data_IF_691307574830
#
_entry.id   IF_691307574830
#
_cell.length_a   1.000
_cell.length_b   1.000
_cell.length_c   1.000
_cell.angle_alpha   90.00
_cell.angle_beta   90.00
_cell.angle_gamma   90.00
#
_symmetry.space_group_name_H-M   'P 1'
#
loop_
_entity.id
_entity.type
_entity.pdbx_description
1 polymer ?
#
# COMPACT_ATOMS: atom_id res chain seq x y z
N UNK A 1 0.55 6.33 8.79
CA UNK A 1 -0.79 7.10 8.05
C UNK A 1 -1.33 8.13 8.64
N UNK A 2 -1.75 8.31 9.81
CA UNK A 2 -2.69 9.55 10.30
C UNK A 2 -1.26 10.78 10.56
N UNK A 3 -0.82 11.35 9.38
CA UNK A 3 -0.13 12.11 9.03
C UNK A 3 -1.32 13.78 9.22
N UNK A 4 -2.57 13.18 9.33
CA UNK A 4 -3.36 14.83 9.76
C UNK A 4 -2.96 14.94 11.02
N UNK A 5 -2.80 14.07 12.08
CA UNK A 5 -2.72 13.97 13.30
C UNK A 5 -1.58 14.34 13.88
N UNK A 6 -0.18 14.13 13.18
CA UNK A 6 0.64 14.55 13.08
C UNK A 6 0.70 16.23 13.28
N UNK A 7 0.47 16.22 12.29
CA UNK A 7 0.80 17.68 11.70
C UNK A 7 -0.75 18.53 12.82
N UNK A 8 -1.16 18.23 13.32
CA UNK A 8 -2.31 19.08 14.13
C UNK A 8 -1.81 18.80 15.66
N UNK A 9 -0.56 18.27 15.97
CA UNK A 9 -0.22 17.84 17.20
C UNK A 9 -1.36 17.58 18.31
N UNK A 10 -1.87 15.74 17.89
CA UNK A 10 -2.88 15.70 18.14
C UNK A 10 -1.67 14.50 19.20
N UNK A 11 -2.45 14.50 20.52
CA UNK A 11 -1.64 14.05 21.63
C UNK A 11 -1.15 12.65 21.41
N UNK A 12 -2.32 12.14 21.37
CA UNK A 12 -2.05 10.35 20.76
C UNK A 12 -1.29 9.61 19.92
N UNK A 13 -1.23 10.67 18.82
CA UNK A 13 -0.19 10.46 17.86
C UNK A 13 1.00 10.81 17.99
N UNK A 14 1.28 12.20 18.79
CA UNK A 14 2.61 12.41 18.89
C UNK A 14 3.13 11.76 20.35
N UNK A 15 2.40 11.12 20.66
CA UNK A 15 2.95 10.12 22.33
C UNK A 15 3.60 8.79 21.41
N UNK A 16 2.41 8.10 20.49
CA UNK A 16 3.23 7.30 19.79
C UNK A 16 4.17 7.04 18.94
N UNK A 17 4.73 8.17 18.37
CA UNK A 17 5.92 8.95 18.02
C UNK A 17 7.42 8.77 18.81
N UNK A 18 6.96 9.35 20.15
CA UNK A 18 7.86 9.85 21.37
C UNK A 18 8.06 8.40 21.79
N UNK A 19 6.94 7.24 21.86
CA UNK A 19 7.53 6.05 22.41
C UNK A 19 8.56 5.51 21.83
N UNK A 20 8.72 5.61 20.69
CA UNK A 20 9.41 5.09 19.45
C UNK A 20 10.94 5.75 19.30
N UNK A 21 11.02 6.76 20.19
CA UNK A 21 12.19 7.75 20.36
C UNK A 21 13.72 6.61 20.25
N UNK A 22 14.19 7.14 19.13
CA UNK A 22 15.63 6.03 19.35
C UNK A 22 15.79 5.19 17.95
N UNK A 23 14.46 4.33 18.01
CA UNK A 23 14.03 3.63 16.62
C UNK A 23 14.17 5.18 15.23
N UNK A 24 13.87 3.67 14.22
CA UNK A 24 13.70 4.73 12.91
C UNK A 24 11.96 4.51 13.01
N UNK A 25 11.31 6.07 12.93
CA UNK A 25 9.94 6.18 12.22
C UNK A 25 9.91 5.71 10.97
N UNK A 26 9.04 5.55 10.66
CA UNK A 26 8.56 5.36 9.15
C UNK A 26 7.28 6.07 8.97
N UNK A 27 7.45 6.79 7.75
CA UNK A 27 6.43 7.78 7.40
C UNK A 27 5.44 6.81 6.21
N UNK A 28 3.87 7.93 6.65
CA UNK A 28 3.08 7.73 4.87
C UNK A 28 2.31 9.19 5.07
N UNK A 29 2.49 9.93 4.04
CA UNK A 29 2.30 11.16 4.12
C UNK A 29 2.56 11.27 2.83
N UNK A 30 0.74 10.72 1.75
CA UNK A 30 0.39 11.66 0.87
C UNK A 30 0.46 13.07 0.96
N UNK A 31 1.13 13.49 -0.71
CA UNK A 31 0.49 14.88 -0.98
C UNK A 31 1.30 16.01 -0.07
N UNK A 32 1.71 15.51 1.25
CA UNK A 32 1.91 16.74 2.39
C UNK A 32 3.71 17.48 1.57
N UNK A 33 3.16 18.52 2.00
CA UNK A 33 4.19 19.52 0.85
C UNK A 33 4.92 20.68 1.94
N UNK A 34 5.59 21.08 1.51
CA UNK A 34 5.81 22.90 2.07
C UNK A 34 6.06 22.64 3.58
N UNK A 35 5.58 23.78 4.68
CA UNK A 35 5.36 23.88 5.97
C UNK A 35 5.25 22.62 6.35
N UNK A 36 4.01 22.16 6.08
CA UNK A 36 3.10 20.59 6.80
C UNK A 36 4.14 19.42 6.45
N UNK A 37 4.86 19.17 5.55
CA UNK A 37 6.20 18.34 5.26
C UNK A 37 7.42 18.83 6.22
N UNK A 38 7.49 20.07 6.57
CA UNK A 38 8.64 20.58 7.57
C UNK A 38 8.36 20.22 8.65
N UNK A 39 7.27 20.37 9.39
CA UNK A 39 6.59 20.09 10.04
C UNK A 39 6.12 17.79 10.63
N UNK A 40 6.03 17.94 10.07
CA UNK A 40 6.15 16.04 9.47
C UNK A 40 7.59 15.32 10.00
N UNK A 41 8.47 16.18 9.19
CA UNK A 41 9.73 15.58 9.46
C UNK A 41 10.23 15.85 10.75
N UNK A 42 10.34 17.62 11.86
CA UNK A 42 10.44 17.95 12.79
C UNK A 42 9.61 17.15 13.92
N UNK A 43 8.64 16.19 13.90
CA UNK A 43 7.96 15.29 14.44
C UNK A 43 8.95 13.69 14.30
N UNK A 44 10.17 13.68 13.73
CA UNK A 44 11.11 12.54 13.37
C UNK A 44 10.97 11.60 12.47
N UNK A 45 10.06 11.82 11.88
CA UNK A 45 9.63 11.00 10.62
C UNK A 45 10.06 11.19 9.41
N UNK A 46 11.46 10.22 8.89
CA UNK A 46 11.94 10.75 7.57
C UNK A 46 12.46 9.23 6.70
N UNK A 47 10.72 8.79 6.48
CA UNK A 47 10.79 8.42 4.79
C UNK A 47 9.44 8.20 4.84
N UNK A 48 9.17 8.22 3.37
CA UNK A 48 7.49 8.04 2.88
C UNK A 48 7.82 7.06 1.87
N UNK A 49 6.52 6.28 1.36
CA UNK A 49 6.37 5.70 0.50
C UNK A 49 5.31 6.24 -0.50
N UNK A 50 4.88 6.94 -0.15
CA UNK A 50 3.71 7.34 -0.98
C UNK A 50 3.22 8.44 -2.05
N UNK A 51 4.48 8.72 -2.62
CA UNK A 51 5.06 9.84 -3.29
C UNK A 51 4.47 9.52 -4.57
N UNK A 52 3.59 10.11 -5.35
CA UNK A 52 2.96 10.16 -6.75
C UNK A 52 3.11 10.44 -7.63
N UNK A 53 3.80 11.50 -7.55
CA UNK A 53 4.55 12.10 -8.97
C UNK A 53 5.88 12.67 -8.34
N UNK A 54 7.02 12.48 -9.55
CA UNK A 54 8.48 13.31 -9.45
C UNK A 54 8.43 14.64 -8.27
N UNK A 55 7.66 15.29 -8.20
CA UNK A 55 8.13 16.94 -8.16
C UNK A 55 7.95 16.73 -6.35
N UNK A 56 6.79 15.55 -5.99
CA UNK A 56 6.33 15.94 -4.76
C UNK A 56 7.77 14.85 -3.95
N UNK A 57 7.93 13.53 -4.28
CA UNK A 57 9.00 12.84 -3.94
C UNK A 57 10.96 13.31 -4.02
N UNK A 58 10.75 14.86 -5.18
CA UNK A 58 11.66 15.51 -4.85
C UNK A 58 11.63 16.70 -3.95
N UNK A 59 10.73 17.00 -3.17
CA UNK A 59 10.59 17.71 -2.30
C UNK A 59 10.76 17.23 -0.96
N UNK A 60 10.44 16.15 -1.04
CA UNK A 60 10.38 15.40 0.28
C UNK A 60 12.21 14.99 0.71
N UNK A 61 13.03 14.51 -0.54
CA UNK A 61 14.06 14.21 -0.56
C UNK A 61 15.09 15.18 -0.74
N UNK A 62 14.65 17.04 -0.92
CA UNK A 62 15.26 17.75 -0.65
C UNK A 62 15.27 18.11 0.68
N UNK A 63 14.04 18.02 1.74
CA UNK A 63 13.90 17.82 2.89
C UNK A 63 14.46 17.06 3.65
N UNK A 64 15.73 15.93 3.22
CA UNK A 64 16.26 14.89 3.46
C UNK A 64 15.32 14.17 4.46
N UNK A 65 14.41 13.92 3.43
CA UNK A 65 13.76 12.41 3.65
C UNK A 65 14.26 11.03 2.77
N UNK A 66 14.03 10.11 3.42
CA UNK A 66 14.29 8.88 2.48
C UNK A 66 13.16 8.50 1.72
N UNK A 67 13.25 8.68 0.31
CA UNK A 67 12.43 8.41 -0.33
C UNK A 67 12.58 6.80 -0.81
N UNK A 68 10.96 6.18 -0.08
CA UNK A 68 10.63 4.74 -0.52
C UNK A 68 9.77 4.89 -2.30
N UNK A 69 10.96 4.26 -2.96
CA UNK A 69 10.22 3.51 -4.22
C UNK A 69 9.41 2.73 -4.42
N UNK A 70 7.93 2.90 -4.48
CA UNK A 70 6.92 1.45 -4.36
C UNK A 70 6.88 1.36 -5.73
N UNK A 71 6.91 -0.29 -6.04
CA UNK A 71 6.01 -1.10 -7.37
C UNK A 71 5.26 -1.85 -6.62
N UNK A 72 4.02 -1.93 -6.17
CA UNK A 72 3.33 -3.10 -5.69
C UNK A 72 2.50 -3.63 -6.88
N UNK A 73 1.45 -4.67 -6.08
CA UNK A 73 0.23 -4.42 -7.01
C UNK A 73 -0.62 -3.84 -7.73
N UNK A 74 -1.54 -2.37 -6.88
CA UNK A 74 -2.36 -1.74 -7.02
C UNK A 74 -1.66 -0.35 -7.16
N UNK A 75 -0.62 0.03 -6.28
CA UNK A 75 -0.06 1.30 -6.38
C UNK A 75 1.52 0.67 -7.11
N UNK A 76 1.73 1.49 -8.34
CA UNK A 76 2.89 1.35 -9.64
C UNK A 76 3.37 2.99 -9.42
N UNK A 77 4.62 3.26 -8.74
CA UNK A 77 5.38 4.58 -8.92
C UNK A 77 6.65 4.54 -9.88
N UNK A 78 6.97 3.57 -9.58
CA UNK A 78 8.50 2.90 -10.06
C UNK A 78 8.87 4.23 -11.06
N UNK A 79 7.85 3.75 -12.43
CA UNK A 79 7.94 4.44 -13.10
C UNK A 79 8.03 5.85 -13.52
N UNK A 80 6.95 6.65 -12.44
CA UNK A 80 7.24 7.78 -12.30
C UNK A 80 8.48 8.63 -11.26
N UNK A 81 8.91 7.76 -10.39
CA UNK A 81 9.67 8.34 -9.17
C UNK A 81 11.47 7.62 -10.06
N UNK A 82 11.59 6.69 -10.92
CA UNK A 82 12.89 5.91 -11.25
C UNK A 82 13.68 7.30 -11.26
N UNK A 83 13.26 8.65 -11.79
CA UNK A 83 14.31 9.84 -12.67
C UNK A 83 15.04 10.37 -11.16
N UNK A 84 14.16 9.99 -10.01
CA UNK A 84 15.10 10.76 -8.77
C UNK A 84 16.15 9.86 -8.75
N UNK A 85 16.16 8.32 -9.20
CA UNK A 85 17.77 7.66 -9.02
C UNK A 85 19.27 8.42 -9.28
N UNK A 86 20.06 9.57 -9.19
CA UNK A 86 20.86 9.77 -9.81
C UNK A 86 22.39 9.76 -9.04
N UNK A 87 23.42 9.84 -9.16
CA UNK A 87 24.34 10.00 -8.66
C UNK A 87 24.77 10.84 -7.21
N UNK A 88 23.65 11.55 -7.07
CA UNK A 88 23.77 12.70 -6.27
C UNK A 88 22.78 12.76 -5.06
N UNK A 89 21.69 11.63 -5.62
CA UNK A 89 20.32 11.43 -4.49
C UNK A 89 20.57 9.90 -4.27
N UNK A 90 20.81 9.18 -5.00
CA UNK A 90 20.32 7.50 -5.08
C UNK A 90 20.78 7.29 -3.34
N UNK A 91 21.52 7.42 -2.25
CA UNK A 91 21.69 7.00 -1.14
C UNK A 91 20.26 7.74 0.02
N UNK A 92 19.15 8.27 -0.29
CA UNK A 92 18.21 8.24 -0.18
C UNK A 92 16.65 8.23 -0.34
N UNK A 93 17.50 7.18 -1.44
CA UNK A 93 16.17 6.26 -2.17
C UNK A 93 16.58 4.79 -1.69
N UNK A 94 15.36 3.87 -1.73
CA UNK A 94 15.01 2.55 -1.56
C UNK A 94 13.88 1.96 -2.21
N UNK A 95 13.96 0.81 -3.04
CA UNK A 95 12.83 0.00 -2.95
C UNK A 95 12.32 -0.88 -1.58
N UNK A 96 10.46 -0.57 -2.39
CA UNK A 96 9.32 -1.33 -1.88
C UNK A 96 8.49 -1.72 -2.63
N UNK A 97 7.87 -2.83 -2.07
CA UNK A 97 6.94 -3.52 -2.73
C UNK A 97 5.40 -3.07 -2.45
N UNK A 98 5.10 -2.38 -1.00
CA UNK A 98 4.18 -2.14 -0.03
C UNK A 98 3.09 -3.46 -0.15
N UNK A 99 1.97 -3.14 -0.58
CA UNK A 99 1.00 -4.48 -0.88
C UNK A 99 1.27 -5.50 -2.19
N UNK A 100 1.35 -6.42 -2.31
CA UNK A 100 1.36 -7.44 -3.23
C UNK A 100 0.66 -8.20 -3.07
N UNK A 101 -0.07 -8.62 -4.48
CA UNK A 101 -1.18 -9.93 -4.63
C UNK A 101 -0.33 -11.25 -4.88
N UNK A 102 -0.56 -12.48 -4.02
CA UNK A 102 -0.46 -13.90 -4.21
C UNK A 102 -0.06 -13.75 -5.68
N UNK A 103 -1.03 -13.39 -6.94
CA UNK A 103 -0.66 -13.77 -8.24
C UNK A 103 0.06 -13.42 -9.01
N UNK A 104 0.74 -11.95 -8.25
CA UNK A 104 1.60 -10.95 -8.69
C UNK A 104 2.88 -11.76 -8.30
N UNK A 105 2.91 -11.64 -6.46
CA UNK A 105 4.05 -12.14 -5.93
C UNK A 105 4.49 -13.62 -7.24
N UNK A 106 3.93 -14.73 -7.11
CA UNK A 106 4.00 -15.99 -7.67
C UNK A 106 4.39 -15.45 -9.40
N UNK A 107 3.93 -14.54 -10.14
CA UNK A 107 3.83 -14.17 -11.30
C UNK A 107 5.14 -13.64 -11.34
N UNK A 108 5.30 -12.34 -10.99
CA UNK A 108 6.74 -11.71 -11.19
C UNK A 108 7.71 -11.69 -9.90
N UNK A 109 7.59 -12.11 -9.10
CA UNK A 109 8.28 -12.21 -7.58
C UNK A 109 8.64 -11.45 -6.62
N UNK A 110 9.01 -10.74 -5.72
CA UNK A 110 8.69 -10.04 -4.96
C UNK A 110 9.99 -8.46 -5.15
N UNK A 111 10.45 -8.02 -4.28
CA UNK A 111 11.53 -6.74 -4.12
C UNK A 111 12.47 -7.48 -5.22
N UNK A 112 12.60 -8.13 -5.80
CA UNK A 112 13.65 -8.56 -6.96
C UNK A 112 12.89 -8.55 -8.63
N UNK A 113 11.36 -8.61 -8.37
CA UNK A 113 10.66 -8.30 -9.58
C UNK A 113 11.28 -6.61 -9.40
N UNK A 114 11.06 -5.25 -8.44
CA UNK A 114 11.16 -4.45 -8.64
C UNK A 114 12.47 -3.69 -9.06
N UNK A 115 12.95 -4.67 -8.98
CA UNK A 115 15.07 -4.75 -9.28
C UNK A 115 15.11 -4.66 -11.07
N UNK A 116 14.56 -6.02 -11.04
CA UNK A 116 14.00 -6.08 -12.21
C UNK A 116 13.91 -5.24 -13.58
N UNK A 117 12.79 -4.62 -12.95
CA UNK A 117 12.00 -3.41 -13.66
C UNK A 117 12.49 -2.20 -13.89
N UNK A 118 13.08 -2.06 -12.71
CA UNK A 118 14.53 -1.19 -12.27
C UNK A 118 15.64 -1.25 -13.69
N UNK A 119 16.36 -1.96 -13.76
CA UNK A 119 17.18 -2.26 -14.68
C UNK A 119 16.36 -2.48 -16.12
N UNK A 120 15.59 -2.65 -16.02
CA UNK A 120 14.75 -2.55 -17.60
C UNK A 120 14.52 -1.13 -17.84
N UNK A 121 14.09 -0.41 -17.27
CA UNK A 121 13.94 1.17 -17.40
C UNK A 121 15.43 1.93 -17.42
N UNK A 122 16.27 0.82 -17.50
CA UNK A 122 17.82 1.88 -18.00
C UNK A 122 18.63 2.17 -16.30
N UNK A 123 18.19 1.94 -15.31
CA UNK A 123 18.78 1.73 -14.03
C UNK A 123 20.33 0.90 -13.81
N UNK A 124 21.11 1.61 -13.37
CA UNK A 124 22.04 0.55 -13.50
C UNK A 124 22.53 -0.47 -12.86
N UNK A 125 22.34 -1.71 -13.34
CA UNK A 125 22.29 -2.71 -12.21
C UNK A 125 22.81 -2.98 -10.79
N UNK A 126 24.47 -2.27 -10.32
CA UNK A 126 24.97 -2.15 -9.08
C UNK A 126 23.69 -1.13 -8.72
N UNK A 127 23.62 -0.16 -9.14
CA UNK A 127 22.71 1.21 -8.45
C UNK A 127 21.47 0.36 -7.76
N UNK A 128 20.66 -0.44 -8.77
CA UNK A 128 19.51 -0.97 -8.43
C UNK A 128 19.38 -1.95 -7.35
N UNK A 129 20.45 -2.89 -7.38
CA UNK A 129 21.03 -3.86 -5.89
C UNK A 129 21.08 -3.16 -4.91
N UNK A 130 21.83 -1.95 -5.11
CA UNK A 130 21.99 -0.84 -3.59
C UNK A 130 20.46 -0.09 -3.11
N UNK A 131 19.82 -0.05 -3.95
CA UNK A 131 18.23 0.05 -3.55
C UNK A 131 17.63 -0.93 -2.78
N UNK A 132 17.86 -1.87 -3.01
CA UNK A 132 17.48 -3.60 -2.47
C UNK A 132 18.08 -3.63 -1.34
N UNK A 133 19.64 -3.44 -0.78
CA UNK A 133 20.01 -3.93 -0.11
C UNK A 133 20.78 -2.90 0.61
N UNK A 134 22.16 -2.36 0.32
CA UNK A 134 22.90 -1.33 1.49
C UNK A 134 22.00 -0.26 1.75
N UNK A 135 21.34 0.14 1.19
CA UNK A 135 20.56 1.96 1.07
C UNK A 135 19.58 1.37 2.26
N UNK A 136 19.01 0.38 2.01
CA UNK A 136 17.74 -0.07 2.69
C UNK A 136 18.58 -0.33 4.23
N UNK A 137 19.60 -0.92 4.46
CA UNK A 137 20.19 -1.74 5.66
C UNK A 137 20.53 -0.47 6.37
N UNK A 138 21.09 0.99 6.09
CA UNK A 138 21.38 2.08 6.09
C UNK A 138 20.45 3.10 7.11
N UNK A 139 19.45 3.06 6.42
CA UNK A 139 18.13 3.63 6.62
C UNK A 139 17.64 2.98 8.11
N UNK A 140 17.34 1.49 7.80
CA UNK A 140 16.46 0.72 8.74
C UNK A 140 17.98 0.46 10.37
N UNK A 141 18.92 1.53 9.88
CA UNK A 141 20.35 1.32 10.98
C UNK A 141 20.32 -0.41 10.94
N UNK A 142 20.33 -1.06 9.77
CA UNK A 142 20.13 -3.21 10.23
C UNK A 142 22.01 -3.21 9.96
N UNK A 143 23.04 -2.89 10.91
CA UNK A 143 23.94 -2.80 11.11
C UNK A 143 24.53 -4.45 10.59
N UNK A 144 25.17 -4.72 10.02
CA UNK A 144 26.13 -6.11 9.35
C UNK A 144 25.38 -6.37 8.36
N UNK A 145 23.84 -5.87 7.73
CA UNK A 145 23.36 -6.45 6.60
C UNK A 145 23.49 -5.52 5.44
N UNK A 146 23.08 -6.05 3.73
CA UNK A 146 22.55 -5.44 3.02
C UNK A 146 24.04 -4.89 1.99
N UNK A 147 25.56 -5.43 2.66
CA UNK A 147 26.46 -5.64 1.89
C UNK A 147 27.39 -7.34 1.82
N UNK A 148 28.48 -6.87 0.77
CA UNK A 148 29.26 -8.46 0.87
C UNK A 148 30.82 -7.71 1.18
N UNK A 149 31.05 -7.96 2.59
CA UNK A 149 32.09 -7.45 3.18
C UNK A 149 32.28 -8.28 4.77
N UNK A 150 34.06 -8.00 5.16
CA UNK A 150 33.99 -8.79 6.14
C UNK A 150 33.02 -8.33 7.61
N UNK A 151 32.80 -9.01 8.14
CA UNK A 151 32.06 -9.07 9.29
C UNK A 151 30.59 -8.79 8.73
N UNK A 152 30.09 -8.19 7.56
CA UNK A 152 28.57 -9.11 7.01
C UNK A 152 28.00 -10.34 7.84
N UNK A 153 26.67 -10.08 7.53
CA UNK A 153 26.52 -11.40 7.78
C UNK A 153 25.89 -11.87 6.16
N UNK A 154 26.79 -13.10 5.79
CA UNK A 154 26.47 -14.02 4.45
C UNK A 154 24.77 -13.83 4.01
N UNK A 155 23.75 -13.42 4.44
CA UNK A 155 22.80 -13.24 3.16
C UNK A 155 23.48 -13.30 1.71
N UNK A 156 23.11 -13.99 0.83
CA UNK A 156 23.93 -13.76 0.05
C UNK A 156 23.32 -13.73 -1.16
N UNK A 157 22.67 -13.67 -2.64
CA UNK A 157 22.92 -13.56 -3.66
C UNK A 157 23.69 -14.24 -4.82
N UNK A 158 23.66 -15.16 -5.66
CA UNK A 158 24.65 -15.56 -6.67
C UNK A 158 23.88 -15.38 -7.88
N UNK A 159 24.09 -14.54 -8.92
CA UNK A 159 24.11 -14.41 -10.05
C UNK A 159 23.99 -14.62 -11.43
N UNK A 160 23.42 -15.19 -12.35
CA UNK A 160 24.40 -15.91 -13.65
C UNK A 160 24.79 -14.45 -14.45
N UNK A 161 23.62 -13.60 -14.73
CA UNK A 161 23.62 -12.45 -15.57
C UNK A 161 22.85 -11.14 -14.65
N UNK A 162 23.51 -10.06 -14.63
CA UNK A 162 23.26 -9.09 -13.98
C UNK A 162 22.28 -8.14 -14.58
N UNK A 163 21.90 -8.14 -15.40
CA UNK A 163 21.08 -7.44 -16.43
C UNK A 163 19.76 -7.97 -16.37
N UNK A 164 19.49 -9.44 -15.95
CA UNK A 164 18.59 -9.67 -15.72
C UNK A 164 18.15 -10.32 -14.36
N UNK A 165 19.19 -10.46 -13.67
CA UNK A 165 19.14 -10.64 -11.72
C UNK A 165 18.78 -12.14 -11.72
N UNK A 166 18.68 -12.97 -12.61
CA UNK A 166 18.97 -14.51 -13.15
C UNK A 166 19.64 -14.75 -11.40
N UNK A 167 18.63 -15.52 -10.71
CA UNK A 167 19.54 -15.78 -9.80
C UNK A 167 19.49 -17.47 -9.47
N UNK A 168 21.18 -17.86 -9.22
CA UNK A 168 21.87 -19.06 -8.98
C UNK A 168 21.27 -19.57 -8.17
N UNK A 169 21.91 -18.83 -7.14
CA UNK A 169 21.88 -19.44 -5.53
C UNK A 169 21.70 -18.45 -4.93
N UNK A 170 21.08 -19.11 -3.65
CA UNK A 170 20.48 -17.61 -2.11
C UNK A 170 21.19 -18.46 -1.13
N UNK A 171 21.80 -17.62 -0.31
CA UNK A 171 22.47 -17.80 1.12
C UNK A 171 21.64 -17.26 2.10
N UNK A 172 21.12 -17.98 3.07
CA UNK A 172 20.74 -16.78 4.53
C UNK A 172 21.88 -17.46 5.34
N UNK A 173 22.41 -16.77 6.52
CA UNK A 173 23.08 -16.51 7.41
C UNK A 173 24.48 -17.42 6.87
N UNK A 174 24.67 -17.59 5.73
CA UNK A 174 26.32 -18.42 5.32
C UNK A 174 25.31 -19.87 4.43
N UNK A 175 24.71 -19.97 4.72
CA UNK A 175 23.61 -21.84 4.13
C UNK A 175 23.14 -21.51 2.87
N UNK A 176 23.27 -22.28 2.20
CA UNK A 176 22.43 -22.40 0.81
C UNK A 176 21.07 -23.02 1.05
N UNK A 177 20.16 -21.57 1.15
CA UNK A 177 18.70 -21.93 1.28
C UNK A 177 18.01 -22.54 -0.14
N UNK A 178 18.21 -21.81 -1.10
CA UNK A 178 18.00 -21.91 -2.50
C UNK A 178 18.65 -21.77 -3.87
N UNK A 179 18.43 -22.60 -4.71
CA UNK A 179 18.88 -23.41 -5.62
C UNK A 179 18.22 -22.67 -7.17
N UNK A 180 18.50 -22.34 -8.17
CA UNK A 180 17.87 -22.18 -9.24
C UNK A 180 16.09 -21.92 -9.20
N UNK A 181 15.68 -21.54 -8.25
CA UNK A 181 14.29 -20.86 -8.08
C UNK A 181 13.49 -22.14 -6.73
N UNK A 182 14.73 -23.04 -6.35
CA UNK A 182 13.94 -23.85 -5.54
C UNK A 182 14.39 -24.27 -4.33
N UNK A 183 13.53 -23.91 -3.36
CA UNK A 183 13.69 -23.77 -1.54
C UNK A 183 14.57 -25.04 -1.22
N UNK A 184 15.63 -24.95 -0.72
CA UNK A 184 15.81 -25.99 0.03
C UNK A 184 16.25 -26.36 1.51
N UNK A 185 15.04 -25.79 1.90
CA UNK A 185 14.39 -25.97 3.44
C UNK A 185 12.84 -26.43 3.10
N UNK A 186 12.69 -26.78 4.29
CA UNK A 186 10.60 -27.33 4.42
C UNK A 186 10.08 -26.51 4.18
N UNK A 187 9.18 -25.88 3.85
CA UNK A 187 7.95 -25.63 3.87
C UNK A 187 6.99 -25.09 5.23
N UNK A 188 6.72 -24.19 5.37
CA UNK A 188 6.76 -24.14 6.81
C UNK A 188 5.16 -24.40 6.75
N UNK A 189 4.50 -25.14 7.43
CA UNK A 189 2.62 -25.65 7.58
C UNK A 189 2.53 -24.62 8.67
N UNK A 190 1.19 -23.63 8.26
CA UNK A 190 1.08 -22.91 9.11
C UNK A 190 0.02 -23.56 10.34
N UNK A 191 0.67 -23.56 12.03
CA UNK A 191 -0.65 -24.62 12.69
C UNK A 191 -2.34 -24.02 13.04
N UNK A 192 -2.56 -24.92 12.14
CA UNK A 192 -4.48 -25.42 12.32
C UNK A 192 -4.63 -24.62 13.71
N UNK A 193 -5.80 -23.59 12.99
CA UNK A 193 -6.82 -22.86 13.96
C UNK A 193 -6.40 -21.45 14.39
N UNK A 194 -5.43 -20.84 14.71
CA UNK A 194 -5.12 -18.98 14.96
C UNK A 194 -5.91 -18.23 14.43
N UNK A 195 -6.57 -18.28 13.22
CA UNK A 195 -6.68 -17.18 12.61
C UNK A 195 -8.57 -17.59 11.75
N UNK A 196 -9.06 -18.51 12.37
CA UNK A 196 -10.37 -19.01 11.43
C UNK A 196 -11.70 -18.10 12.33
N UNK A 197 -13.07 -18.25 11.63
CA UNK A 197 -14.28 -17.90 12.06
C UNK A 197 -13.92 -16.45 12.10
N UNK A 198 -13.68 -15.12 11.51
CA UNK A 198 -13.40 -13.57 11.67
C UNK A 198 -14.25 -12.99 11.64
N UNK A 199 -15.31 -13.99 10.84
CA UNK A 199 -16.31 -12.74 10.52
C UNK A 199 -17.89 -12.88 12.06
N UNK A 200 -17.67 -11.63 12.27
CA UNK A 200 -18.71 -11.53 13.39
C UNK A 200 -19.86 -10.25 12.91
N UNK A 201 -21.02 -10.95 12.68
CA UNK A 201 -21.81 -9.66 12.22
C UNK A 201 -22.84 -9.62 12.85
N UNK A 202 -23.82 -8.85 13.07
CA UNK A 202 -24.97 -8.45 14.03
C UNK A 202 -26.15 -9.02 12.70
N UNK A 203 -26.77 -9.57 13.06
CA UNK A 203 -28.04 -10.38 11.60
C UNK A 203 -28.81 -8.92 11.54
N UNK A 204 -28.58 -8.42 10.14
CA UNK A 204 -29.94 -7.85 9.48
C UNK A 204 -30.47 -8.00 8.15
N UNK A 205 -31.84 -6.97 7.43
CA UNK A 205 -32.14 -7.28 6.46
C UNK A 205 -31.98 -6.51 5.25
N UNK A 206 -32.27 -6.48 4.45
CA UNK A 206 -32.11 -6.48 3.25
C UNK A 206 -32.37 -4.64 3.31
N UNK A 207 -33.40 -4.13 4.01
CA UNK A 207 -33.51 -2.67 4.43
C UNK A 207 -32.52 -1.96 5.04
N UNK A 208 -31.94 -2.76 5.55
CA UNK A 208 -30.76 -1.96 6.40
C UNK A 208 -29.71 -1.36 4.92
N UNK A 209 -30.31 -1.61 4.14
CA UNK A 209 -29.30 -1.12 2.61
C UNK A 209 -30.00 -0.02 1.80
N UNK A 210 -31.17 0.88 2.68
CA UNK A 210 -31.46 1.95 2.16
C UNK A 210 -30.83 2.66 2.61
N UNK A 211 -30.53 3.50 1.56
CA UNK A 211 -29.66 4.70 1.62
C UNK A 211 -30.67 5.64 0.59
N UNK A 212 -31.09 6.87 2.46
CA UNK A 212 -32.38 7.86 1.84
C UNK A 212 -31.25 9.00 1.29
N UNK A 213 -32.56 9.69 0.52
CA UNK A 213 -31.77 10.90 0.07
C UNK A 213 -31.64 11.84 0.79
N UNK A 214 -30.41 13.19 1.06
CA UNK A 214 -30.64 13.81 1.97
C UNK A 214 -30.80 15.32 0.54
N UNK A 215 -30.80 15.18 -0.41
CA UNK A 215 -31.16 16.25 -1.59
C UNK A 215 -31.13 15.63 -3.13
N UNK A 216 -30.93 16.57 -4.11
CA UNK A 216 -31.03 16.23 -5.50
C UNK A 216 -29.37 15.67 -6.06
N UNK A 217 -28.29 16.02 -5.25
CA UNK A 217 -26.93 15.99 -5.27
C UNK A 217 -26.30 15.40 -4.02
N UNK A 218 -25.65 14.81 -4.14
CA UNK A 218 -24.94 13.20 -2.74
C UNK A 218 -23.35 13.50 -3.05
N UNK A 219 -22.64 13.27 -1.55
CA UNK A 219 -21.35 13.32 -2.41
C UNK A 219 -20.99 11.20 -2.54
N UNK A 220 -20.02 11.92 -4.19
CA UNK A 220 -19.83 10.27 -4.43
C UNK A 220 -18.61 10.33 -4.11
N UNK A 221 -18.00 9.36 -4.40
CA UNK A 221 -16.66 8.85 -4.25
C UNK A 221 -16.28 8.17 -5.84
N UNK A 222 -15.26 9.48 -5.81
CA UNK A 222 -14.81 9.03 -7.35
C UNK A 222 -13.30 8.17 -7.24
N UNK A 223 -12.96 6.86 -7.93
CA UNK A 223 -11.82 6.20 -7.84
C UNK A 223 -10.84 6.70 -9.04
N UNK A 224 -9.39 7.08 -8.42
CA UNK A 224 -8.68 7.06 -9.56
C UNK A 224 -7.78 5.84 -9.26
N UNK A 225 -7.95 5.50 -11.13
CA UNK A 225 -7.67 4.21 -11.13
C UNK A 225 -5.51 3.82 -11.05
N UNK A 226 -5.42 2.91 -10.40
CA UNK A 226 -3.88 2.61 -10.04
C UNK A 226 -3.20 3.76 -8.92
N UNK A 227 -4.16 4.25 -7.91
CA UNK A 227 -3.65 5.31 -7.07
C UNK A 227 -4.31 5.03 -6.03
N UNK A 228 -3.96 5.45 -4.77
CA UNK A 228 -4.55 5.43 -3.08
C UNK A 228 -5.20 6.35 -2.87
N UNK A 229 -4.99 7.40 -4.19
CA UNK A 229 -6.39 8.62 -3.73
C UNK A 229 -7.59 8.50 -4.62
N UNK A 230 -8.47 8.92 -3.65
CA UNK A 230 -10.02 9.36 -4.43
C UNK A 230 -10.48 10.84 -4.36
N UNK A 231 -11.55 11.09 -5.27
CA UNK A 231 -11.38 12.48 -4.95
C UNK A 231 -13.00 12.49 -4.88
N UNK A 232 -13.85 13.75 -3.81
CA UNK A 232 -15.17 13.92 -3.69
C UNK A 232 -15.93 14.52 -5.06
N UNK A 233 -16.67 14.14 -5.16
CA UNK A 233 -17.95 14.94 -6.67
C UNK A 233 -19.07 14.77 -5.84
N UNK A 234 -19.92 16.22 -6.41
CA UNK A 234 -21.05 16.38 -6.30
C UNK A 234 -22.03 15.90 -6.79
N UNK A 235 -22.72 14.64 -6.92
CA UNK A 235 -23.43 14.14 -8.00
C UNK A 235 -25.19 14.39 -8.03
N UNK A 236 -25.27 14.71 -8.93
CA UNK A 236 -27.18 14.25 -9.40
C UNK A 236 -27.51 12.56 -8.98
N UNK A 237 -28.49 12.19 -7.98
CA UNK A 237 -28.78 10.87 -7.77
C UNK A 237 -30.19 10.42 -8.05
N UNK A 238 -30.29 8.99 -8.69
CA UNK A 238 -31.61 8.39 -8.90
C UNK A 238 -32.21 8.36 -7.58
N UNK A 239 -33.52 8.78 -7.60
CA UNK A 239 -34.52 8.26 -6.43
C UNK A 239 -35.59 7.95 -6.77
N UNK A 240 -35.77 6.51 -6.38
CA UNK A 240 -37.00 6.00 -6.42
C UNK A 240 -37.66 6.14 -4.64
N UNK A 241 -39.11 6.57 -4.29
CA UNK A 241 -39.44 7.08 -2.98
C UNK A 241 -38.46 7.09 -1.72
N UNK A 242 -38.00 8.33 -2.22
CA UNK A 242 -37.01 8.67 -1.37
C UNK A 242 -35.72 7.55 -0.84
N UNK A 243 -35.48 6.73 -1.68
CA UNK A 243 -34.78 5.71 -1.37
C UNK A 243 -33.25 6.27 -2.44
N UNK A 244 -32.06 6.16 -2.67
CA UNK A 244 -31.14 6.36 -3.98
C UNK A 244 -30.88 5.23 -4.22
N UNK A 245 -31.19 5.28 -5.64
CA UNK A 245 -30.77 3.52 -6.81
C UNK A 245 -29.41 3.81 -7.57
N UNK A 246 -28.64 2.67 -7.33
CA UNK A 246 -27.86 2.83 -8.64
C UNK A 246 -27.92 3.76 -9.88
N UNK A 247 -27.04 4.54 -10.38
CA UNK A 247 -27.59 4.83 -11.89
C UNK A 247 -25.96 4.13 -12.53
N UNK A 248 -26.32 2.83 -13.11
CA UNK A 248 -25.39 2.04 -13.92
C UNK A 248 -25.21 3.01 -14.86
N UNK A 249 -25.75 3.68 -15.95
CA UNK A 249 -25.27 4.50 -16.72
C UNK A 249 -23.98 5.32 -16.71
N UNK A 250 -24.48 6.37 -15.32
CA UNK A 250 -23.46 6.97 -14.97
C UNK A 250 -22.34 6.19 -13.94
N UNK A 251 -22.27 5.25 -14.14
CA UNK A 251 -21.23 4.67 -13.03
C UNK A 251 -21.94 4.84 -11.25
N UNK A 252 -22.58 5.50 -10.98
CA UNK A 252 -22.58 5.65 -9.47
C UNK A 252 -23.29 4.91 -8.91
N UNK A 253 -22.48 3.71 -8.22
CA UNK A 253 -23.17 2.62 -7.53
C UNK A 253 -23.06 2.90 -6.12
N UNK A 254 -24.04 1.74 -5.35
CA UNK A 254 -23.93 2.03 -3.59
C UNK A 254 -22.74 1.04 -3.21
N UNK A 255 -22.44 1.48 -2.21
CA UNK A 255 -20.97 1.65 -1.48
C UNK A 255 -21.30 0.71 -0.08
N UNK A 256 -21.32 0.01 0.42
CA UNK A 256 -21.68 -0.77 1.43
C UNK A 256 -20.34 -1.47 2.72
N UNK A 257 -20.58 -0.54 3.80
CA UNK A 257 -19.78 -1.23 4.81
C UNK A 257 -20.11 -1.58 6.31
N UNK A 258 -20.39 -2.61 6.37
CA UNK A 258 -20.80 -3.79 7.08
C UNK A 258 -19.57 -4.20 8.35
N UNK A 259 -19.66 -3.95 9.82
CA UNK A 259 -19.01 -3.98 10.77
C UNK A 259 -19.24 -5.88 11.20
N UNK A 260 -17.60 -6.15 11.01
CA UNK A 260 -17.50 -7.63 11.74
C UNK A 260 -16.87 -8.09 12.52
N UNK A 261 -16.29 -7.48 12.93
CA UNK A 261 -15.53 -7.88 14.42
C UNK A 261 -16.36 -7.82 15.90
N UNK A 262 -17.28 -7.03 16.42
CA UNK A 262 -17.81 -6.73 17.12
C UNK A 262 -19.25 -6.99 17.39
N UNK A 263 -19.35 -7.21 16.02
CA UNK A 263 -21.49 -7.30 15.90
C UNK A 263 -22.39 -6.07 16.50
N UNK A 264 -21.30 -4.83 16.29
CA UNK A 264 -22.43 -3.49 16.98
C UNK A 264 -23.92 -3.76 15.96
N UNK A 265 -23.47 -4.05 14.52
CA UNK A 265 -24.82 -3.80 13.72
C UNK A 265 -24.36 -2.14 13.10
N UNK A 266 -23.64 -1.49 12.86
CA UNK A 266 -23.19 -0.66 12.31
C UNK A 266 -22.88 -1.16 10.94
N UNK A 267 -23.71 -0.53 10.09
CA UNK A 267 -23.33 -0.23 8.56
C UNK A 267 -23.51 1.16 7.88
N UNK A 268 -22.25 1.05 7.38
CA UNK A 268 -22.13 2.14 6.29
C UNK A 268 -22.87 2.66 5.11
N UNK A 269 -23.25 3.27 4.31
CA UNK A 269 -23.71 3.49 3.53
C UNK A 269 -23.36 4.95 2.72
N UNK A 270 -23.35 4.51 1.06
CA UNK A 270 -22.33 5.60 1.18
C UNK A 270 -22.18 5.27 -0.97
N UNK A 271 -22.28 6.31 -1.73
CA UNK A 271 -21.62 6.35 -3.34
C UNK A 271 -20.39 6.32 -3.72
N UNK A 272 -20.59 5.07 -4.83
CA UNK A 272 -19.13 5.18 -5.74
C UNK A 272 -19.21 5.12 -7.43
N UNK A 273 -17.67 5.92 -8.00
CA UNK A 273 -17.74 5.66 -9.07
C UNK A 273 -16.19 5.64 -9.58
N UNK A 274 -16.34 4.74 -11.17
CA UNK A 274 -15.07 4.22 -11.77
C UNK A 274 -14.88 2.97 -11.43
N UNK A 275 -16.19 2.00 -11.02
CA UNK A 275 -15.83 0.33 -11.06
C UNK A 275 -16.41 0.43 -12.45
N UNK A 276 -17.24 0.76 -12.86
CA UNK A 276 -17.69 0.05 -14.59
C UNK A 276 -18.49 -1.53 -14.03
N UNK A 277 -19.02 -1.43 -13.23
CA UNK A 277 -20.12 -2.62 -12.92
C UNK A 277 -21.16 -2.47 -13.46
N UNK A 278 -21.74 -3.69 -14.32
CA UNK A 278 -23.26 -3.11 -15.32
C UNK A 278 -24.09 -4.12 -14.50
N UNK A 279 -24.02 -5.59 -14.06
CA UNK A 279 -24.45 -6.24 -12.80
C UNK A 279 -23.92 -7.21 -11.77
N UNK A 280 -24.87 -7.55 -10.66
CA UNK A 280 -23.74 -7.82 -9.83
C UNK A 280 -23.42 -6.69 -8.52
N UNK A 281 -22.84 -7.48 -7.87
CA UNK A 281 -22.00 -6.75 -6.79
C UNK A 281 -20.58 -8.30 -6.60
N UNK A 282 -19.69 -6.54 -6.05
CA UNK A 282 -18.52 -7.38 -5.27
C UNK A 282 -18.30 -7.33 -3.80
N UNK A 283 -17.57 -7.98 -3.07
CA UNK A 283 -17.73 -8.25 -1.77
C UNK A 283 -16.63 -8.32 -0.87
N UNK A 284 -15.38 -7.88 -0.10
CA UNK A 284 -14.25 -8.48 0.41
C UNK A 284 -14.53 -8.56 1.85
N UNK A 285 -13.69 -8.69 2.54
CA UNK A 285 -13.37 -8.52 4.08
C UNK A 285 -11.73 -8.10 4.41
N UNK A 286 -11.22 -7.97 2.78
CA UNK A 286 -10.06 -7.02 3.08
C UNK A 286 -10.22 -5.95 2.27
N UNK A 287 -10.57 -4.39 3.62
CA UNK A 287 -10.73 -3.39 3.20
C UNK A 287 -9.61 -2.91 4.11
N UNK A 288 -9.02 -1.74 3.99
CA UNK A 288 -8.10 -1.07 4.71
C UNK A 288 -8.48 -0.56 5.83
N UNK A 289 -7.97 0.24 6.66
CA UNK A 289 -7.53 -0.92 7.63
C UNK A 289 -8.42 -1.13 8.65
N UNK A 290 -9.41 -1.36 8.59
CA UNK A 290 -10.64 -1.64 9.50
C UNK A 290 -10.84 -3.32 9.41
N UNK A 291 -10.59 -3.80 8.24
CA UNK A 291 -10.93 -5.10 7.30
C UNK A 291 -12.23 -5.35 7.56
N UNK A 292 -13.12 -4.50 7.23
CA UNK A 292 -14.89 -4.66 7.80
C UNK A 292 -15.18 -5.44 6.47
N UNK A 293 -16.42 -5.65 6.83
CA UNK A 293 -16.58 -6.11 4.53
C UNK A 293 -17.15 -5.03 4.17
N UNK A 294 -16.76 -5.16 2.84
CA UNK A 294 -16.85 -4.18 1.86
C UNK A 294 -17.41 -4.72 0.92
N UNK A 295 -18.91 -4.00 0.28
CA UNK A 295 -19.78 -4.43 -0.68
C UNK A 295 -20.20 -3.37 -1.74
N UNK A 296 -19.56 -3.68 -3.28
CA UNK A 296 -19.97 -2.22 -4.08
C UNK A 296 -20.84 -2.98 -4.71
N UNK A 297 -22.19 -2.67 -5.47
CA UNK A 297 -23.25 -3.54 -6.28
C UNK A 297 -23.90 -2.54 -6.91
N UNK A 298 -24.62 -3.08 -8.27
CA UNK A 298 -25.97 -2.63 -8.60
C UNK A 298 -27.15 -2.58 -8.75
N UNK A 299 -27.46 -3.45 -7.02
CA UNK A 299 -28.70 -3.37 -6.62
C UNK A 299 -28.74 -4.29 -5.52
N UNK A 300 -29.42 -3.88 -4.42
CA UNK A 300 -29.35 -4.17 -3.24
C UNK A 300 -29.12 -5.90 -3.00
N UNK A 301 -30.50 -6.59 -3.97
CA UNK A 301 -30.59 -8.02 -4.15
C UNK A 301 -29.07 -8.88 -4.16
N UNK A 302 -28.02 -7.97 -4.83
CA UNK A 302 -26.35 -8.87 -4.95
C UNK A 302 -25.73 -8.17 -4.28
N UNK A 303 -26.37 -7.39 -3.16
CA UNK A 303 -25.18 -6.98 -2.27
C UNK A 303 -25.25 -7.56 -0.88
N UNK A 304 -26.86 -8.12 -0.60
CA UNK A 304 -27.25 -8.61 0.50
C UNK A 304 -27.11 -10.12 0.45
#
# INVERSE_FOLDING_TARGET
MNFPGVLSGDENVLSKINLARGKVIDGHAPGVSGKDLTAYIAAGILSDHESTSLEEAREKLRRGMYVMIREGSSEKNLDALLPLVTDKTYKRCMFVVDDRSCLDLLRDGDIDAVVRKAIKRGLDPVRAIQLATINTAEYFRLNRLGAIAPGYQANLIVIDELSSLSMDMVFYRGRLVARRGKPLFPLYQAAAGALVNTVNIKPFNIEALKLLASGKTEPVIEIVPGQIITKKRMERVKVLDDIIVPDISRDILKLVVVERHKATGNIGLGLVMGFGLKKGALASSIAHDSHNIIAVGTNDNDIF
#
